data_IF_702825007632
#
_entry.id   IF_702825007632
#
_cell.length_a   1.000
_cell.length_b   1.000
_cell.length_c   1.000
_cell.angle_alpha   90.00
_cell.angle_beta   90.00
_cell.angle_gamma   90.00
#
_symmetry.space_group_name_H-M   'P 1'
#
loop_
_entity.id
_entity.type
_entity.pdbx_description
1 polymer ?
#
# COMPACT_ATOMS: atom_id res chain seq x y z
N UNK A 1 15.55 -5.73 17.28
CA UNK A 1 15.29 -7.23 17.06
C UNK A 1 14.07 -7.22 15.74
N UNK A 2 14.25 -8.26 14.44
CA UNK A 2 13.45 -8.22 13.70
C UNK A 2 12.03 -8.35 13.90
N UNK A 3 11.42 -7.76 13.59
CA UNK A 3 9.97 -7.42 13.73
C UNK A 3 9.48 -9.08 13.46
N UNK A 4 9.24 -9.99 14.47
CA UNK A 4 8.37 -11.03 13.86
C UNK A 4 6.85 -10.93 13.00
N UNK A 5 6.71 -11.50 11.99
CA UNK A 5 5.26 -11.00 11.32
C UNK A 5 4.51 -11.53 12.10
N UNK A 6 3.45 -10.96 12.44
CA UNK A 6 1.95 -11.93 13.54
C UNK A 6 1.75 -12.99 11.85
N UNK A 7 1.59 -14.34 13.09
CA UNK A 7 1.29 -15.74 12.23
C UNK A 7 2.41 -16.40 12.09
N UNK A 8 3.92 -15.97 11.79
CA UNK A 8 4.65 -16.73 11.08
C UNK A 8 5.66 -16.63 11.77
N UNK A 9 5.97 -17.90 12.33
CA UNK A 9 7.45 -18.62 13.02
C UNK A 9 8.71 -17.91 12.42
N UNK A 10 8.81 -17.73 11.05
CA UNK A 10 10.05 -17.30 10.16
C UNK A 10 9.96 -16.15 9.74
N UNK A 11 8.63 -15.86 9.48
CA UNK A 11 8.51 -14.15 8.52
C UNK A 11 9.55 -13.23 9.03
N UNK A 12 10.20 -12.19 9.20
CA UNK A 12 10.87 -11.24 9.56
C UNK A 12 10.75 -9.70 8.66
N UNK A 13 10.83 -9.20 9.39
CA UNK A 13 10.87 -7.01 8.28
C UNK A 13 12.13 -8.10 7.20
N UNK A 14 12.01 -7.67 5.71
CA UNK A 14 12.80 -7.91 4.81
C UNK A 14 12.94 -9.05 4.44
N UNK A 15 12.79 -10.04 5.02
CA UNK A 15 13.06 -11.60 4.53
C UNK A 15 12.78 -11.53 2.92
N UNK A 16 11.42 -10.98 2.49
CA UNK A 16 11.25 -10.90 0.86
C UNK A 16 11.98 -10.67 -0.21
N UNK A 17 12.97 -9.22 0.49
CA UNK A 17 14.08 -9.01 -0.42
C UNK A 17 15.45 -9.64 -0.62
N UNK A 18 15.56 -10.08 0.59
CA UNK A 18 16.68 -11.06 0.79
C UNK A 18 16.72 -12.19 -0.07
N UNK A 19 15.61 -12.94 -0.46
CA UNK A 19 15.31 -13.99 -0.75
C UNK A 19 15.03 -13.80 -2.42
N UNK A 20 15.34 -12.34 -2.73
CA UNK A 20 15.61 -12.05 -4.51
C UNK A 20 17.01 -11.87 -4.38
N UNK A 21 17.66 -11.27 -3.53
CA UNK A 21 19.05 -11.50 -3.47
C UNK A 21 19.62 -12.91 -3.37
N UNK A 22 19.28 -13.38 -2.33
CA UNK A 22 19.57 -14.65 -2.46
C UNK A 22 19.65 -15.75 -4.10
N UNK A 23 18.06 -15.43 -4.14
CA UNK A 23 18.24 -16.49 -5.87
C UNK A 23 19.23 -15.52 -6.48
N UNK A 24 19.26 -14.27 -6.59
CA UNK A 24 19.67 -13.73 -7.70
C UNK A 24 21.65 -14.67 -7.78
N UNK A 25 21.86 -14.50 -6.69
CA UNK A 25 23.13 -15.29 -6.33
C UNK A 25 23.19 -16.94 -7.07
N UNK A 26 22.10 -17.49 -6.97
CA UNK A 26 21.74 -19.08 -7.48
C UNK A 26 21.67 -19.05 -8.56
N UNK A 27 20.94 -18.15 -9.18
CA UNK A 27 20.89 -17.87 -10.93
C UNK A 27 21.97 -17.71 -11.46
N UNK A 28 22.21 -16.97 -11.11
CA UNK A 28 24.14 -16.40 -11.81
C UNK A 28 25.00 -17.46 -11.17
N UNK A 29 25.14 -18.35 -10.21
CA UNK A 29 26.28 -19.57 -10.48
C UNK A 29 25.59 -20.54 -11.35
N UNK A 30 24.31 -20.44 -11.17
CA UNK A 30 23.61 -21.62 -12.58
C UNK A 30 24.21 -21.39 -13.74
N UNK A 31 24.07 -20.09 -14.41
CA UNK A 31 24.34 -19.94 -15.42
C UNK A 31 26.08 -19.07 -15.61
N UNK A 32 27.13 -19.64 -14.96
CA UNK A 32 28.42 -19.59 -14.89
C UNK A 32 28.66 -17.97 -14.50
N UNK A 33 27.83 -17.02 -14.87
CA UNK A 33 28.22 -15.62 -14.58
C UNK A 33 29.15 -14.98 -13.55
N UNK A 34 28.79 -15.88 -12.44
CA UNK A 34 29.44 -15.76 -10.93
C UNK A 34 30.34 -16.54 -10.07
N UNK A 35 31.48 -16.33 -9.88
CA UNK A 35 32.01 -17.55 -9.27
C UNK A 35 31.34 -17.88 -7.52
N UNK A 36 31.50 -18.51 -7.11
CA UNK A 36 30.66 -18.39 -5.53
C UNK A 36 31.68 -17.15 -4.68
N UNK A 37 31.02 -16.28 -4.22
CA UNK A 37 31.38 -15.38 -3.47
C UNK A 37 31.77 -15.69 -2.23
N UNK A 38 32.55 -15.34 -1.42
CA UNK A 38 33.21 -15.77 -0.27
C UNK A 38 32.02 -15.06 0.98
N UNK A 39 32.20 -15.73 2.17
CA UNK A 39 31.05 -16.03 3.06
C UNK A 39 30.82 -14.18 3.23
N UNK A 40 31.92 -13.61 3.70
CA UNK A 40 31.77 -11.90 4.14
C UNK A 40 31.06 -11.32 3.24
N UNK A 41 31.25 -11.33 1.71
CA UNK A 41 30.90 -10.52 0.58
C UNK A 41 29.54 -10.70 0.16
N UNK A 42 29.30 -12.56 0.66
CA UNK A 42 27.43 -13.21 0.54
C UNK A 42 26.66 -12.27 1.57
N UNK A 43 27.09 -12.18 2.89
CA UNK A 43 26.75 -11.69 3.50
C UNK A 43 25.97 -10.49 3.39
N UNK A 44 27.34 -9.44 3.26
CA UNK A 44 27.26 -8.12 2.98
C UNK A 44 26.19 -7.73 2.05
N UNK A 45 26.14 -8.49 0.70
CA UNK A 45 25.13 -8.36 -0.25
C UNK A 45 23.95 -8.90 0.21
N UNK A 46 23.68 -9.69 0.66
CA UNK A 46 22.35 -10.56 1.57
C UNK A 46 21.71 -9.18 1.88
N UNK A 47 22.77 -9.16 3.62
CA UNK A 47 22.13 -8.12 4.39
C UNK A 47 22.59 -6.69 4.55
N UNK A 48 22.88 -6.13 3.29
CA UNK A 48 23.00 -4.87 2.93
C UNK A 48 22.22 -3.89 3.55
N UNK A 49 22.49 -3.34 5.27
CA UNK A 49 21.40 -2.92 5.60
C UNK A 49 20.74 -1.16 5.31
N UNK A 50 20.80 -0.69 4.17
CA UNK A 50 20.40 0.64 3.51
C UNK A 50 18.86 0.04 2.66
N UNK A 51 18.75 -0.98 2.22
CA UNK A 51 17.82 -1.69 1.79
C UNK A 51 17.69 -3.00 2.06
N UNK A 52 17.82 -3.15 3.59
CA UNK A 52 17.36 -4.84 4.00
C UNK A 52 15.84 -5.00 4.18
N UNK A 53 15.28 -4.03 4.30
CA UNK A 53 13.40 -3.59 4.89
C UNK A 53 12.38 -3.77 3.41
N UNK A 54 12.76 -3.04 2.37
CA UNK A 54 12.01 -2.79 1.71
C UNK A 54 12.66 -2.07 0.37
N UNK A 55 13.78 -1.88 0.87
CA UNK A 55 15.03 -0.74 -0.30
C UNK A 55 14.97 -1.64 -1.82
N UNK A 56 15.63 -1.10 -2.59
CA UNK A 56 15.86 -1.79 -4.40
C UNK A 56 16.59 -3.00 -4.04
N UNK A 57 15.97 -3.96 -4.93
CA UNK A 57 16.34 -5.03 -5.16
C UNK A 57 17.75 -5.13 -6.11
N UNK A 58 18.71 -5.62 -5.28
CA UNK A 58 20.07 -5.68 -5.98
C UNK A 58 20.66 -7.02 -6.47
N UNK A 59 21.80 -6.77 -7.84
CA UNK A 59 21.86 -7.70 -8.32
C UNK A 59 23.59 -7.79 -8.09
N UNK A 60 23.59 -9.04 -7.82
CA UNK A 60 25.25 -9.32 -6.26
C UNK A 60 26.36 -8.54 -7.55
N UNK A 61 26.73 -8.62 -8.93
CA UNK A 61 27.27 -8.54 -9.58
C UNK A 61 27.71 -6.85 -9.84
N UNK A 62 26.81 -6.24 -9.65
CA UNK A 62 26.69 -4.55 -9.37
C UNK A 62 27.06 -4.63 -8.29
N UNK A 63 26.68 -5.10 -7.43
CA UNK A 63 27.07 -4.66 -6.01
C UNK A 63 28.68 -4.97 -5.85
N UNK A 64 29.13 -6.01 -6.06
CA UNK A 64 30.39 -6.17 -6.21
C UNK A 64 31.21 -5.34 -6.70
N UNK A 65 31.00 -4.81 -7.42
CA UNK A 65 31.19 -3.86 -8.62
C UNK A 65 31.68 -2.77 -7.96
N UNK A 66 30.36 -2.02 -7.22
CA UNK A 66 30.60 -0.66 -6.58
C UNK A 66 31.76 -1.05 -5.00
N UNK A 67 30.96 -2.12 -4.56
CA UNK A 67 31.69 -2.52 -3.22
C UNK A 67 33.14 -2.64 -3.60
N UNK A 68 33.80 -3.10 -4.24
CA UNK A 68 35.24 -3.56 -4.13
C UNK A 68 35.83 -2.03 -4.95
N UNK A 69 35.32 -1.52 -4.98
CA UNK A 69 36.05 -0.34 -6.04
C UNK A 69 36.68 0.69 -5.19
N UNK A 70 37.98 1.38 -5.17
CA UNK A 70 38.52 2.09 -4.42
C UNK A 70 37.54 3.81 -4.88
N UNK A 71 37.77 4.57 -3.90
CA UNK A 71 36.91 5.72 -4.03
C UNK A 71 38.07 6.75 -4.10
N UNK A 72 37.78 7.68 -4.74
CA UNK A 72 38.17 9.16 -4.57
C UNK A 72 37.83 9.75 -3.94
N UNK A 73 37.97 10.98 -3.11
CA UNK A 73 37.54 11.85 -2.42
C UNK A 73 36.48 12.57 -3.05
N UNK A 74 36.83 13.30 -4.82
CA UNK A 74 35.90 13.63 -5.04
C UNK A 74 34.25 12.60 -5.48
N UNK A 75 34.71 11.45 -5.42
CA UNK A 75 33.44 10.55 -5.53
C UNK A 75 33.07 10.87 -4.67
N UNK A 76 33.39 11.29 -3.28
CA UNK A 76 32.79 10.30 -2.33
C UNK A 76 32.23 12.36 -1.68
N UNK A 77 32.43 13.42 -2.37
CA UNK A 77 32.07 14.37 -2.07
C UNK A 77 30.33 14.81 -3.53
N UNK A 78 30.98 13.95 -4.12
CA UNK A 78 29.82 14.07 -4.98
C UNK A 78 28.42 12.61 -4.57
N UNK A 79 28.95 11.61 -3.95
CA UNK A 79 28.02 10.66 -3.47
C UNK A 79 27.46 11.45 -2.48
N UNK A 80 28.27 11.95 -1.33
CA UNK A 80 27.42 12.72 -0.03
C UNK A 80 26.22 13.84 -0.60
N UNK A 81 26.61 14.53 -2.11
CA UNK A 81 25.82 15.39 -2.39
C UNK A 81 24.12 15.11 -2.62
N UNK A 82 24.51 13.91 -3.84
CA UNK A 82 23.71 13.10 -4.10
C UNK A 82 22.58 12.88 -2.99
N UNK A 83 23.15 11.92 -2.22
CA UNK A 83 22.60 11.39 -0.63
C UNK A 83 21.84 12.40 -0.38
N UNK A 84 22.71 13.68 0.30
CA UNK A 84 21.72 14.97 0.66
C UNK A 84 20.42 15.42 0.09
N UNK A 85 20.47 15.26 -1.44
CA UNK A 85 18.62 16.10 -2.47
C UNK A 85 18.08 14.84 -2.21
N UNK A 86 18.66 13.64 -2.02
CA UNK A 86 17.27 12.39 -1.69
C UNK A 86 17.02 12.13 -0.59
N UNK A 87 17.45 12.64 0.53
CA UNK A 87 17.33 12.50 1.65
C UNK A 87 16.04 13.68 1.91
N UNK A 88 16.09 14.91 1.03
CA UNK A 88 15.76 15.73 1.74
C UNK A 88 13.63 15.85 0.72
N UNK A 89 14.19 14.93 -0.45
CA UNK A 89 13.15 14.64 -1.43
C UNK A 89 12.48 13.17 -1.01
N UNK A 90 13.01 12.52 0.20
CA UNK A 90 12.70 11.25 0.98
C UNK A 90 11.65 11.93 2.10
N UNK A 91 12.32 13.28 2.72
CA UNK A 91 11.55 13.76 3.75
C UNK A 91 9.77 15.04 3.25
N UNK A 92 10.37 14.95 1.74
CA UNK A 92 9.57 15.88 1.14
C UNK A 92 8.24 14.69 0.83
N UNK A 93 9.01 13.67 0.31
CA UNK A 93 7.65 12.80 0.17
C UNK A 93 6.71 11.88 1.00
N UNK A 94 7.51 11.47 1.83
CA UNK A 94 7.02 10.26 2.62
C UNK A 94 6.47 11.15 3.84
N UNK A 95 7.36 12.22 4.73
CA UNK A 95 6.86 12.90 5.76
C UNK A 95 5.92 14.22 5.40
N UNK A 96 5.63 14.83 4.17
CA UNK A 96 4.91 16.02 4.05
C UNK A 96 4.15 15.47 3.07
N UNK A 97 4.07 14.89 1.63
CA UNK A 97 3.28 14.52 0.70
C UNK A 97 2.32 13.11 0.86
N UNK A 98 3.08 12.12 1.30
CA UNK A 98 1.87 11.15 1.83
C UNK A 98 1.81 11.48 3.33
N UNK A 99 1.76 12.18 4.39
CA UNK A 99 1.50 11.79 5.54
C UNK A 99 0.14 12.83 5.15
N UNK A 100 0.53 14.21 4.48
CA UNK A 100 -1.31 14.95 3.94
C UNK A 100 -2.10 14.21 3.21
N UNK A 101 -1.51 13.32 1.84
CA UNK A 101 -2.78 12.61 1.39
C UNK A 101 -3.29 11.62 1.88
N UNK A 102 -2.45 10.97 3.13
CA UNK A 102 -3.03 9.76 3.82
C UNK A 102 -4.02 10.80 5.05
N UNK A 103 -3.96 11.63 5.92
CA UNK A 103 -4.88 12.39 6.60
C UNK A 103 -5.99 13.09 6.14
N UNK A 104 -5.61 13.78 5.30
CA UNK A 104 -6.69 14.53 4.63
C UNK A 104 -7.62 14.08 3.20
N UNK A 105 -6.84 13.14 2.68
CA UNK A 105 -7.97 12.82 1.14
C UNK A 105 -7.85 10.81 1.63
N UNK A 106 -6.89 10.13 1.84
CA UNK A 106 -6.99 8.80 2.06
C UNK A 106 -8.36 8.04 2.69
N UNK A 107 -7.79 8.54 3.98
CA UNK A 107 -8.51 7.93 5.42
C UNK A 107 -9.85 8.47 5.44
N UNK A 108 -10.08 9.66 5.23
CA UNK A 108 -11.38 10.07 4.33
C UNK A 108 -12.81 9.57 3.72
N UNK A 109 -11.64 9.10 2.42
CA UNK A 109 -12.09 8.55 1.22
C UNK A 109 -12.81 6.82 1.47
N UNK A 110 -11.47 6.41 2.61
CA UNK A 110 -11.87 5.14 3.19
C UNK A 110 -13.20 5.21 3.66
N UNK A 111 -13.50 6.10 4.74
CA UNK A 111 -14.58 6.26 5.60
C UNK A 111 -16.03 6.38 5.13
N UNK A 112 -16.10 6.37 4.08
CA UNK A 112 -16.89 6.61 3.30
C UNK A 112 -17.46 5.14 2.20
N UNK A 113 -19.18 4.97 2.58
CA UNK A 113 -19.05 3.82 1.27
C UNK A 113 -19.69 4.01 0.12
N UNK A 114 -20.00 4.89 0.01
CA UNK A 114 -20.64 5.38 -1.31
C UNK A 114 -19.82 5.17 -2.70
N UNK A 115 -19.99 5.06 -3.85
CA UNK A 115 -19.29 4.81 -4.92
C UNK A 115 -18.60 5.88 -5.64
N UNK A 116 -18.78 7.21 -5.12
CA UNK A 116 -18.06 8.44 -5.66
C UNK A 116 -16.67 8.41 -4.38
N UNK A 117 -17.04 7.81 -3.34
CA UNK A 117 -16.03 7.95 -2.07
C UNK A 117 -14.56 6.88 -3.03
N UNK A 118 -15.14 5.50 -3.11
CA UNK A 118 -14.34 4.42 -3.46
C UNK A 118 -13.83 5.17 -4.86
N UNK A 119 -13.89 5.90 -5.71
CA UNK A 119 -13.32 6.66 -6.62
C UNK A 119 -12.33 7.69 -6.49
N UNK A 120 -12.98 8.63 -5.36
CA UNK A 120 -11.86 8.93 -4.73
C UNK A 120 -10.60 8.49 -3.95
N UNK A 121 -10.87 7.76 -3.62
CA UNK A 121 -9.59 6.73 -2.40
C UNK A 121 -8.93 6.08 -3.78
N UNK A 122 -9.24 5.73 -4.78
CA UNK A 122 -8.44 5.31 -5.19
C UNK A 122 -7.19 6.16 -6.43
N UNK A 123 -7.65 7.50 -6.67
CA UNK A 123 -6.91 8.22 -6.73
C UNK A 123 -5.47 8.81 -5.67
N UNK A 124 -6.31 9.02 -4.29
CA UNK A 124 -5.39 9.13 -3.02
C UNK A 124 -4.55 7.91 -3.01
N UNK A 125 -4.74 6.91 -2.50
CA UNK A 125 -4.10 5.48 -3.04
C UNK A 125 -3.13 5.42 -3.55
N UNK A 126 -3.45 5.36 -4.72
CA UNK A 126 -2.31 5.70 -5.63
C UNK A 126 -1.29 6.54 -5.59
N UNK A 127 -1.34 8.00 -5.64
CA UNK A 127 -0.41 9.02 -5.14
C UNK A 127 -0.13 8.90 -3.54
N UNK A 128 -0.68 8.62 -2.55
CA UNK A 128 -0.16 7.97 -1.06
C UNK A 128 0.89 6.57 -1.08
N UNK A 129 0.61 5.75 -2.14
CA UNK A 129 1.15 4.74 -1.87
C UNK A 129 2.74 5.07 -2.79
N UNK A 130 2.27 5.56 -4.18
CA UNK A 130 4.03 6.30 -4.42
C UNK A 130 4.61 7.47 -4.21
N UNK A 131 4.26 8.09 -2.93
CA UNK A 131 4.65 9.01 -2.36
C UNK A 131 5.58 8.88 -0.96
N UNK A 132 4.45 7.94 -0.34
CA UNK A 132 5.06 7.03 0.82
C UNK A 132 6.56 5.95 -0.17
N UNK A 133 6.13 5.38 -0.77
CA UNK A 133 7.35 4.31 -1.05
C UNK A 133 8.74 5.08 -1.69
N UNK A 134 8.30 5.76 -2.92
CA UNK A 134 9.58 6.35 -3.47
C UNK A 134 10.10 7.15 -2.24
N UNK A 135 9.47 8.13 -1.27
CA UNK A 135 10.42 8.70 -0.50
C UNK A 135 11.51 7.62 1.03
N UNK A 136 10.63 6.30 1.12
CA UNK A 136 11.24 5.50 1.28
C UNK A 136 12.98 4.95 0.30
N UNK A 137 12.44 4.93 -0.86
CA UNK A 137 13.37 4.61 -1.84
C UNK A 137 14.58 5.49 -1.88
N UNK A 138 14.17 6.72 -1.26
CA UNK A 138 15.12 7.66 -1.94
C UNK A 138 16.14 7.56 -0.75
N UNK A 139 15.14 7.69 0.70
CA UNK A 139 16.39 7.15 1.83
C UNK A 139 16.84 6.42 1.54
N UNK A 140 16.84 4.71 1.05
CA UNK A 140 17.54 3.75 1.12
C UNK A 140 18.36 3.82 0.24
N UNK A 141 18.22 4.53 -1.40
CA UNK A 141 19.89 5.00 -1.88
C UNK A 141 20.61 5.99 -1.57
N UNK A 142 19.88 6.96 -1.01
CA UNK A 142 20.67 7.95 -0.45
C UNK A 142 22.08 7.23 0.34
N UNK A 143 21.28 6.76 1.81
CA UNK A 143 22.59 5.85 2.47
C UNK A 143 23.20 4.96 1.98
N UNK A 144 22.65 4.43 0.80
CA UNK A 144 23.83 3.33 -0.07
C UNK A 144 24.64 3.90 -0.43
N UNK A 145 24.22 5.22 -1.03
CA UNK A 145 25.32 5.90 -1.60
C UNK A 145 26.62 6.48 -0.25
N UNK A 146 26.25 6.48 0.93
CA UNK A 146 27.22 7.20 1.52
C UNK A 146 28.07 5.98 1.67
N UNK A 147 27.51 4.58 1.13
CA UNK A 147 28.29 3.69 1.50
C UNK A 147 28.98 3.06 0.24
N UNK A 148 29.09 4.17 -0.63
CA UNK A 148 29.93 3.90 -1.78
C UNK A 148 28.48 2.70 -2.82
N UNK A 149 27.50 2.59 -2.48
CA UNK A 149 26.96 1.60 -3.57
C UNK A 149 25.98 2.16 -4.21
N UNK A 150 25.81 2.34 -5.23
CA UNK A 150 25.11 3.06 -5.89
C UNK A 150 24.08 2.30 -6.39
N UNK A 151 23.18 1.94 -5.54
CA UNK A 151 21.50 1.04 -5.65
C UNK A 151 20.67 1.66 -6.65
N UNK A 152 19.89 1.36 -6.92
CA UNK A 152 19.42 1.45 -8.75
C UNK A 152 18.26 2.13 -8.16
N UNK A 153 17.79 3.22 -9.07
CA UNK A 153 16.24 3.82 -8.44
C UNK A 153 15.56 2.93 -8.90
N UNK A 154 13.77 2.69 -7.60
CA UNK A 154 12.90 1.66 -7.91
C UNK A 154 11.91 3.21 -8.51
N UNK A 155 12.18 4.53 -9.10
CA UNK A 155 10.71 5.27 -9.74
C UNK A 155 11.65 6.12 -10.67
N UNK A 156 10.66 6.16 -11.70
CA UNK A 156 10.82 7.20 -12.63
C UNK A 156 9.79 7.53 -13.41
N UNK A 157 9.59 8.82 -12.85
CA UNK A 157 8.05 9.65 -13.24
C UNK A 157 6.53 8.25 -13.48
N UNK A 158 6.36 7.40 -12.92
CA UNK A 158 5.81 6.50 -13.69
C UNK A 158 4.48 6.87 -13.97
N UNK A 159 4.02 8.14 -13.61
CA UNK A 159 2.38 8.47 -13.99
C UNK A 159 2.38 9.23 -15.09
N UNK A 160 3.85 9.17 -15.67
CA UNK A 160 3.54 10.09 -16.98
C UNK A 160 3.74 9.16 -17.87
N UNK A 161 4.01 7.64 -17.43
CA UNK A 161 3.94 6.46 -18.71
C UNK A 161 2.94 6.07 -20.09
N UNK A 162 3.39 6.32 -20.83
CA UNK A 162 2.36 6.39 -22.28
C UNK A 162 1.44 5.14 -22.44
N UNK A 163 1.98 3.73 -22.35
CA UNK A 163 1.24 2.54 -21.88
C UNK A 163 1.90 1.53 -20.38
N UNK A 164 1.20 0.65 -20.41
CA UNK A 164 1.87 0.05 -19.56
C UNK A 164 2.64 -1.16 -19.36
N UNK A 165 3.67 -0.72 -20.27
CA UNK A 165 5.15 -1.60 -20.49
C UNK A 165 5.86 -0.74 -20.01
N UNK A 166 5.92 0.91 -20.69
CA UNK A 166 6.86 2.40 -19.99
C UNK A 166 5.98 2.15 -18.34
N UNK A 167 5.47 2.09 -18.10
CA UNK A 167 4.84 2.20 -16.18
C UNK A 167 5.20 1.13 -15.59
N UNK A 168 5.76 -0.21 -15.92
CA UNK A 168 6.44 -0.90 -15.45
C UNK A 168 8.12 -0.85 -15.32
N UNK A 169 8.39 -0.13 -17.04
CA UNK A 169 9.81 0.34 -16.52
C UNK A 169 10.06 1.67 -15.31
N UNK A 170 9.11 2.35 -15.22
CA UNK A 170 9.52 3.56 -14.22
C UNK A 170 8.49 3.28 -13.21
N UNK A 171 7.91 2.07 -12.34
CA UNK A 171 7.49 1.95 -11.33
C UNK A 171 8.28 0.25 -10.86
N UNK A 172 8.43 0.92 -9.37
CA UNK A 172 9.22 0.05 -9.03
C UNK A 172 10.04 -0.69 -9.32
N UNK A 173 11.12 -0.44 -10.21
CA UNK A 173 11.95 -0.57 -11.13
C UNK A 173 12.67 -1.87 -10.62
N UNK A 174 13.15 -2.13 -9.60
CA UNK A 174 14.54 -3.23 -9.32
C UNK A 174 13.12 -4.40 -9.15
N UNK A 175 12.13 -4.53 -8.71
CA UNK A 175 11.65 -5.92 -8.72
C UNK A 175 10.90 -6.11 -10.15
N UNK A 176 10.47 -5.05 -10.98
CA UNK A 176 10.14 -5.49 -11.85
C UNK A 176 11.15 -6.10 -13.42
N UNK A 177 12.14 -5.77 -13.47
CA UNK A 177 13.52 -6.01 -13.76
C UNK A 177 13.84 -7.38 -13.63
N UNK A 178 13.84 -7.25 -11.95
CA UNK A 178 14.26 -8.67 -11.45
C UNK A 178 13.22 -9.67 -11.94
N UNK A 179 11.89 -9.57 -11.60
CA UNK A 179 10.94 -10.89 -12.37
C UNK A 179 11.02 -10.81 -14.16
N UNK A 180 11.27 -9.64 -14.62
CA UNK A 180 11.58 -9.96 -16.27
C UNK A 180 12.94 -10.83 -16.38
N UNK A 181 13.86 -10.63 -15.98
CA UNK A 181 14.87 -11.18 -15.98
C UNK A 181 15.43 -12.75 -16.09
N UNK A 182 14.64 -12.90 -14.59
CA UNK A 182 14.54 -14.11 -13.53
C UNK A 182 13.52 -15.47 -14.21
N UNK A 183 12.14 -14.51 -14.26
CA UNK A 183 11.29 -14.82 -14.47
C UNK A 183 10.74 -14.94 -15.80
N UNK A 184 9.93 -14.09 -16.37
CA UNK A 184 9.73 -13.92 -17.91
C UNK A 184 10.43 -14.42 -18.58
N UNK A 185 12.09 -13.72 -18.60
CA UNK A 185 13.17 -14.42 -19.91
C UNK A 185 13.41 -15.69 -19.59
N UNK A 186 13.44 -16.34 -18.29
CA UNK A 186 14.38 -17.39 -18.34
C UNK A 186 12.62 -18.94 -18.82
N UNK A 187 11.50 -18.26 -18.28
CA UNK A 187 10.42 -18.98 -19.08
C UNK A 187 10.17 -18.93 -20.97
N UNK A 188 10.38 -17.68 -21.06
CA UNK A 188 10.46 -17.69 -22.47
C UNK A 188 11.73 -18.12 -23.25
N UNK A 189 12.72 -18.42 -22.55
CA UNK A 189 13.99 -18.71 -23.41
C UNK A 189 13.55 -20.37 -22.97
N UNK A 190 13.11 -21.31 -21.90
CA UNK A 190 12.77 -22.24 -22.39
C UNK A 190 12.18 -22.99 -23.23
N UNK A 191 10.69 -22.22 -23.04
CA UNK A 191 9.71 -22.38 -24.46
C UNK A 191 10.04 -22.19 -24.85
N UNK A 192 10.83 -21.51 -25.64
CA UNK A 192 10.99 -21.20 -27.37
C UNK A 192 12.99 -22.49 -27.58
N UNK A 193 13.17 -23.12 -26.37
CA UNK A 193 13.96 -24.04 -26.91
C UNK A 193 13.70 -25.33 -26.73
N UNK A 194 12.51 -25.59 -25.89
CA UNK A 194 11.63 -26.69 -25.84
C UNK A 194 10.28 -26.41 -27.12
N UNK A 195 10.62 -25.06 -27.84
CA UNK A 195 9.51 -25.42 -28.92
C UNK A 195 7.98 -26.03 -28.05
N UNK A 196 7.62 -25.38 -26.95
CA UNK A 196 6.74 -25.75 -26.49
C UNK A 196 5.09 -25.51 -26.81
N UNK A 197 5.41 -23.97 -27.71
CA UNK A 197 4.49 -23.39 -28.81
C UNK A 197 4.25 -23.17 -30.18
N UNK A 198 3.47 -23.03 -30.84
CA UNK A 198 3.56 -22.93 -32.19
C UNK A 198 3.78 -21.10 -32.16
N UNK A 199 3.53 -20.24 -31.81
CA UNK A 199 3.17 -19.21 -31.72
C UNK A 199 3.86 -18.75 -30.56
N UNK A 200 4.91 -17.64 -30.94
CA UNK A 200 5.34 -16.49 -29.96
C UNK A 200 4.79 -15.95 -29.81
N UNK A 201 3.63 -15.48 -29.91
CA UNK A 201 2.65 -14.41 -29.16
C UNK A 201 2.37 -15.42 -27.82
N UNK A 202 1.73 -16.69 -28.16
CA UNK A 202 1.47 -17.42 -26.70
C UNK A 202 2.18 -17.42 -25.92
N UNK A 203 3.79 -17.86 -26.02
CA UNK A 203 4.40 -17.66 -25.08
C UNK A 203 4.90 -16.85 -24.38
N UNK A 204 4.69 -15.57 -25.18
CA UNK A 204 5.02 -13.96 -24.39
C UNK A 204 4.05 -13.68 -23.46
N UNK A 205 2.45 -14.10 -23.97
CA UNK A 205 1.40 -13.72 -23.28
C UNK A 205 1.24 -14.25 -21.72
N UNK A 206 1.78 -15.64 -21.71
CA UNK A 206 1.61 -16.80 -20.82
C UNK A 206 2.87 -16.52 -19.77
N UNK A 207 3.79 -15.99 -20.35
CA UNK A 207 5.18 -15.59 -19.57
C UNK A 207 4.66 -14.54 -18.72
N UNK A 208 3.65 -13.29 -19.44
CA UNK A 208 3.04 -12.32 -18.13
C UNK A 208 2.34 -12.72 -17.62
N UNK A 209 1.54 -13.88 -17.76
CA UNK A 209 0.67 -14.34 -16.64
C UNK A 209 1.49 -14.88 -15.83
N UNK A 210 2.38 -15.39 -16.05
CA UNK A 210 3.43 -16.35 -14.74
C UNK A 210 3.95 -15.39 -14.04
N UNK A 211 4.63 -13.98 -14.70
CA UNK A 211 5.83 -13.39 -14.10
C UNK A 211 4.80 -12.41 -13.35
N UNK A 212 3.51 -11.85 -13.46
CA UNK A 212 2.64 -11.06 -12.57
C UNK A 212 1.80 -12.16 -11.90
N UNK A 213 1.44 -12.95 -12.06
CA UNK A 213 1.08 -14.29 -11.19
C UNK A 213 1.69 -14.69 -9.70
N UNK A 214 2.65 -14.52 -10.07
CA UNK A 214 3.77 -15.08 -9.15
C UNK A 214 4.14 -13.67 -8.44
N UNK A 215 4.65 -12.95 -9.03
CA UNK A 215 4.36 -11.47 -8.38
C UNK A 215 3.15 -11.02 -7.75
N UNK A 216 1.83 -11.36 -8.16
CA UNK A 216 0.54 -11.40 -7.14
C UNK A 216 0.84 -12.12 -5.84
N UNK A 217 1.07 -13.19 -6.07
CA UNK A 217 1.58 -14.38 -4.87
C UNK A 217 2.53 -13.40 -3.95
N UNK A 218 3.74 -13.54 -4.43
CA UNK A 218 4.82 -12.94 -3.41
C UNK A 218 4.24 -11.70 -2.74
N UNK A 219 3.27 -10.92 -3.25
CA UNK A 219 2.37 -9.82 -2.07
C UNK A 219 1.52 -10.46 -1.27
N UNK A 220 1.03 -11.28 -1.28
CA UNK A 220 0.67 -11.94 -0.52
C UNK A 220 -0.74 -13.23 -0.92
N UNK A 221 -1.55 -13.84 -0.26
CA UNK A 221 -2.22 -15.40 -0.52
C UNK A 221 -3.87 -14.52 -0.89
N UNK A 222 -4.17 -13.55 -0.44
CA UNK A 222 -5.13 -12.46 -0.46
C UNK A 222 -5.56 -12.33 -1.80
N UNK A 223 -6.92 -12.39 -2.24
CA UNK A 223 -7.57 -12.89 -3.44
C UNK A 223 -7.41 -11.27 -4.50
N UNK A 224 -7.38 -9.86 -3.92
CA UNK A 224 -6.99 -8.74 -4.03
C UNK A 224 -5.32 -8.61 -4.95
N UNK A 225 -4.18 -9.60 -4.28
CA UNK A 225 -2.89 -9.33 -5.12
C UNK A 225 -3.22 -10.03 -6.20
N UNK A 226 -3.58 -11.34 -6.08
CA UNK A 226 -3.66 -12.36 -7.21
C UNK A 226 -4.56 -11.75 -8.33
N UNK A 227 -5.93 -11.36 -8.38
CA UNK A 227 -6.45 -10.38 -9.39
C UNK A 227 -5.50 -9.19 -9.36
N UNK A 228 -4.96 -8.68 -9.00
CA UNK A 228 -4.08 -7.28 -9.50
C UNK A 228 -2.96 -8.16 -9.96
N UNK A 229 -2.57 -9.09 -10.09
CA UNK A 229 -1.36 -9.78 -10.60
C UNK A 229 -2.01 -9.87 -11.88
N UNK A 230 -3.02 -10.66 -11.78
CA UNK A 230 -3.86 -11.35 -13.88
C UNK A 230 -4.11 -10.00 -13.85
N UNK A 231 -4.60 -8.54 -13.54
CA UNK A 231 -5.14 -7.58 -14.34
C UNK A 231 -3.98 -7.08 -15.32
N UNK A 232 -2.53 -6.86 -14.07
CA UNK A 232 -1.31 -6.65 -14.92
C UNK A 232 -0.93 -6.89 -16.29
N UNK A 233 -1.10 -8.36 -16.21
CA UNK A 233 -1.01 -9.48 -17.32
C UNK A 233 -1.58 -9.16 -18.29
N UNK A 234 -3.25 -8.98 -17.95
CA UNK A 234 -3.55 -8.98 -19.15
C UNK A 234 -3.91 -7.26 -19.97
N UNK A 235 -3.44 -6.36 -19.28
CA UNK A 235 -3.38 -4.79 -19.75
C UNK A 235 -2.07 -5.02 -20.25
N UNK A 236 -0.84 -5.80 -20.48
CA UNK A 236 0.34 -6.42 -20.78
C UNK A 236 -0.06 -6.76 -22.03
N UNK A 237 -0.68 -8.02 -22.37
CA UNK A 237 -1.03 -8.69 -22.62
C UNK A 237 -2.02 -7.88 -24.19
N UNK A 238 -2.77 -7.34 -23.41
CA UNK A 238 -3.55 -6.33 -24.51
C UNK A 238 -2.63 -5.02 -24.93
N UNK A 239 -1.86 -4.86 -24.60
CA UNK A 239 -1.18 -3.69 -25.60
C UNK A 239 -0.32 -4.17 -25.91
N UNK A 240 0.09 -5.49 -25.63
CA UNK A 240 0.82 -6.69 -26.74
C UNK A 240 0.15 -6.71 -28.08
N UNK A 241 -0.81 -7.19 -27.86
CA UNK A 241 -1.65 -7.04 -28.79
C UNK A 241 -2.18 -5.91 -29.75
N UNK A 242 -2.48 -4.61 -29.03
CA UNK A 242 -2.74 -3.74 -29.76
C UNK A 242 -1.36 -2.98 -30.54
N UNK A 243 -0.45 -3.28 -29.66
CA UNK A 243 1.04 -2.67 -30.60
C UNK A 243 1.70 -3.41 -31.52
N UNK A 244 1.23 -4.64 -31.63
CA UNK A 244 1.44 -5.12 -33.23
C UNK A 244 0.78 -5.32 -33.97
N UNK A 245 -0.81 -4.86 -33.84
CA UNK A 245 -1.59 -4.32 -34.92
C UNK A 245 -1.54 -3.11 -35.09
N UNK A 246 -1.07 -2.00 -34.23
CA UNK A 246 -1.10 -0.84 -34.40
C UNK A 246 0.45 -0.35 -35.43
N UNK A 247 1.35 -1.23 -35.44
CA UNK A 247 2.84 -1.94 -35.77
C UNK A 247 2.32 -1.86 -37.41
N UNK A 248 1.56 -2.77 -37.66
CA UNK A 248 0.72 -2.95 -39.36
C UNK A 248 -0.32 -1.97 -39.94
N UNK A 249 -1.44 -1.28 -39.06
CA UNK A 249 -2.18 -0.97 -39.40
C UNK A 249 -1.78 0.82 -39.62
N UNK A 250 -0.61 1.13 -39.05
CA UNK A 250 -0.66 2.52 -38.84
C UNK A 250 -1.19 3.74 -38.31
N UNK A 251 -2.37 3.49 -38.01
CA UNK A 251 -3.37 4.50 -37.67
C UNK A 251 -3.53 4.70 -36.35
N UNK A 252 -2.67 4.60 -35.33
CA UNK A 252 -2.52 5.54 -34.17
C UNK A 252 -0.81 6.34 -34.41
N UNK A 253 -0.82 7.26 -34.68
CA UNK A 253 0.83 8.59 -34.84
C UNK A 253 0.75 9.02 -33.98
N UNK A 254 2.47 8.67 -33.49
CA UNK A 254 3.14 9.90 -32.63
C UNK A 254 2.41 11.21 -32.89
N UNK A 255 1.53 11.54 -32.40
CA UNK A 255 1.19 12.92 -32.03
C UNK A 255 1.35 13.13 -30.73
N UNK A 256 1.32 14.95 -30.15
CA UNK A 256 1.35 15.49 -28.86
C UNK A 256 -0.25 14.93 -28.03
N UNK A 257 -1.10 14.90 -28.80
CA UNK A 257 -2.63 15.19 -28.65
C UNK A 257 -2.73 13.53 -28.51
N UNK A 258 -2.07 12.55 -28.81
CA UNK A 258 -2.01 10.88 -28.94
C UNK A 258 -1.39 10.74 -27.62
N UNK A 259 0.00 11.52 -27.34
CA UNK A 259 0.74 10.93 -26.26
C UNK A 259 -0.07 11.28 -24.86
N UNK A 260 -0.46 12.61 -24.82
CA UNK A 260 -1.82 12.92 -23.91
C UNK A 260 -2.49 12.30 -23.32
N UNK A 261 -3.03 11.99 -24.29
CA UNK A 261 -4.26 11.15 -24.02
C UNK A 261 -3.84 9.56 -24.04
N UNK A 262 -2.74 8.93 -24.50
CA UNK A 262 -1.75 7.60 -23.94
C UNK A 262 -1.72 7.93 -22.45
N UNK A 263 -1.19 8.55 -21.84
CA UNK A 263 -0.75 8.72 -20.53
C UNK A 263 -1.62 8.90 -19.56
N UNK A 264 -2.62 9.74 -20.13
CA UNK A 264 -4.29 9.63 -19.20
C UNK A 264 -5.17 8.37 -19.41
N UNK A 265 -5.54 7.92 -20.41
CA UNK A 265 -5.59 6.41 -20.43
C UNK A 265 -5.00 5.50 -19.41
N UNK A 266 -3.19 5.22 -19.72
CA UNK A 266 -2.55 4.49 -18.91
C UNK A 266 -2.47 4.97 -16.94
N UNK A 267 -3.10 5.98 -17.01
CA UNK A 267 -2.86 6.22 -15.69
C UNK A 267 -4.32 5.81 -15.20
N UNK A 268 -5.22 5.86 -15.42
CA UNK A 268 -6.53 5.56 -15.20
C UNK A 268 -6.73 4.00 -14.91
N UNK A 269 -5.87 3.20 -15.91
CA UNK A 269 -5.79 1.51 -15.36
C UNK A 269 -5.18 1.57 -15.00
N UNK A 270 -3.43 2.17 -14.62
CA UNK A 270 -2.80 1.79 -13.43
C UNK A 270 -3.58 2.29 -11.77
N UNK A 271 -3.84 3.39 -11.86
CA UNK A 271 -5.06 3.96 -10.82
C UNK A 271 -6.08 2.95 -10.43
N UNK A 272 -6.39 1.87 -11.42
CA UNK A 272 -7.41 1.23 -11.14
C UNK A 272 -6.45 -0.33 -10.41
N UNK A 273 -5.60 -0.29 -11.09
CA UNK A 273 -4.76 -1.60 -10.99
C UNK A 273 -4.55 -1.81 -9.57
N UNK A 274 -4.02 -0.39 -8.74
CA UNK A 274 -3.80 -0.19 -7.53
C UNK A 274 -4.77 0.31 -6.58
N UNK A 275 -6.20 0.48 -7.17
CA UNK A 275 -7.42 -0.13 -5.88
C UNK A 275 -7.89 -1.44 -6.18
N UNK A 276 -7.34 -2.01 -6.68
CA UNK A 276 -7.67 -3.53 -6.76
C UNK A 276 -6.26 -3.93 -5.75
N UNK A 277 -5.28 -3.51 -5.85
CA UNK A 277 -4.19 -4.11 -4.89
C UNK A 277 -4.50 -2.93 -3.43
N UNK A 278 -5.20 -2.35 -3.46
CA UNK A 278 -5.39 -1.75 -1.84
C UNK A 278 -6.87 -2.78 -1.06
N UNK A 279 -7.51 -3.52 -1.57
CA UNK A 279 -8.59 -4.78 -1.23
C UNK A 279 -9.52 -3.78 -0.87
N UNK A 280 -10.04 -2.46 -1.16
CA UNK A 280 -11.24 -1.97 -0.71
C UNK A 280 -11.93 -2.10 -1.36
N UNK A 281 -12.03 -2.47 -2.32
CA UNK A 281 -13.38 -3.33 -3.40
C UNK A 281 -14.26 -3.98 -2.52
N UNK A 282 -15.80 -3.45 -2.26
CA UNK A 282 -16.47 -4.62 -1.40
C UNK A 282 -16.16 -4.22 -0.12
N UNK A 283 -14.49 -3.58 0.54
CA UNK A 283 -14.78 -3.61 1.62
C UNK A 283 -15.45 -2.88 2.85
N UNK A 284 -15.85 -2.91 3.88
CA UNK A 284 -16.76 -1.94 4.93
C UNK A 284 -16.28 -0.40 5.19
N UNK A 285 -16.17 0.48 5.02
CA UNK A 285 -16.12 1.63 5.29
C UNK A 285 -15.59 1.72 6.76
N UNK A 286 -13.93 2.29 6.86
CA UNK A 286 -13.11 2.72 7.99
C UNK A 286 -13.89 3.12 9.08
N UNK A 287 -13.79 2.69 10.11
CA UNK A 287 -14.36 3.50 11.25
C UNK A 287 -13.58 4.49 11.17
N UNK A 288 -14.55 5.71 11.84
CA UNK A 288 -13.57 7.20 12.02
C UNK A 288 -14.28 7.69 13.02
N UNK A 289 -15.22 7.12 13.86
CA UNK A 289 -15.70 7.77 15.24
C UNK A 289 -14.94 6.98 16.01
N UNK A 290 -14.88 7.72 17.14
CA UNK A 290 -14.08 6.95 18.17
C UNK A 290 -15.14 7.90 19.17
N UNK A 291 -15.50 6.79 20.24
CA UNK A 291 -16.48 6.80 21.45
C UNK A 291 -16.47 5.54 22.34
N UNK A 292 -16.90 5.74 23.62
CA UNK A 292 -16.91 4.97 24.44
C UNK A 292 -18.32 5.12 25.67
N UNK A 293 -18.74 4.30 26.13
CA UNK A 293 -19.47 3.56 26.88
C UNK A 293 -19.22 4.31 28.35
N UNK A 294 -18.82 4.97 29.04
CA UNK A 294 -18.12 5.11 30.34
C UNK A 294 -19.22 4.96 31.36
N UNK A 295 -20.27 4.82 31.42
CA UNK A 295 -21.24 4.52 32.30
C UNK A 295 -22.59 4.13 31.95
N UNK A 296 -23.68 3.01 32.23
CA UNK A 296 -24.67 2.63 31.79
C UNK A 296 -25.56 1.80 33.25
N UNK A 297 -25.96 2.25 34.05
CA UNK A 297 -26.78 1.58 35.09
C UNK A 297 -28.35 2.39 35.01
N UNK A 298 -29.24 2.18 36.01
CA UNK A 298 -30.69 2.36 36.01
C UNK A 298 -30.79 3.50 36.37
N UNK A 299 -29.83 4.50 36.32
CA UNK A 299 -30.18 5.73 36.61
C UNK A 299 -30.00 6.99 35.36
N UNK A 300 -28.58 6.56 35.21
CA UNK A 300 -28.34 7.22 33.92
C UNK A 300 -27.59 6.77 32.97
N UNK A 301 -27.19 7.19 32.01
CA UNK A 301 -26.26 6.14 30.81
C UNK A 301 -25.50 7.55 30.51
N UNK A 302 -24.40 7.73 30.49
CA UNK A 302 -22.86 8.25 29.93
C UNK A 302 -22.07 8.01 29.16
N UNK A 303 -21.30 8.77 28.13
CA UNK A 303 -20.33 8.75 27.78
C UNK A 303 -19.63 9.68 26.61
N UNK A 304 -19.13 9.54 25.56
CA UNK A 304 -18.50 10.61 24.63
C UNK A 304 -18.84 9.74 23.18
N UNK A 305 -18.84 10.58 22.28
CA UNK A 305 -18.33 10.40 20.74
C UNK A 305 -17.95 11.35 20.22
N UNK A 306 -16.89 11.05 19.09
CA UNK A 306 -16.49 12.43 17.86
C UNK A 306 -16.12 11.58 16.82
N UNK A 307 -16.17 12.55 15.71
CA UNK A 307 -16.13 12.18 14.30
C UNK A 307 -14.73 13.16 14.07
N UNK A 308 -13.70 12.01 13.51
CA UNK A 308 -12.07 12.14 13.27
C UNK A 308 -12.06 13.48 12.34
N UNK A 309 -13.28 13.18 11.46
CA UNK A 309 -13.16 13.95 10.03
C UNK A 309 -14.06 15.18 9.76
N UNK A 310 -14.89 15.10 10.95
CA UNK A 310 -16.09 16.32 11.16
C UNK A 310 -15.60 17.06 12.76
N UNK A 311 -14.42 17.54 13.14
CA UNK A 311 -14.37 17.07 14.74
C UNK A 311 -14.68 18.02 15.28
N UNK A 312 -15.76 19.15 15.03
CA UNK A 312 -16.72 20.12 15.52
C UNK A 312 -18.04 19.69 15.23
N UNK A 313 -18.62 18.88 15.02
CA UNK A 313 -19.96 18.13 14.60
C UNK A 313 -20.08 17.21 15.51
N UNK A 314 -21.20 18.10 16.00
CA UNK A 314 -22.46 17.10 16.76
C UNK A 314 -22.65 15.27 16.15
N UNK A 315 -22.54 14.43 16.86
CA UNK A 315 -22.61 12.90 16.32
C UNK A 315 -23.80 12.64 17.45
N UNK A 316 -24.44 11.47 16.42
CA UNK A 316 -26.00 11.15 17.15
C UNK A 316 -25.25 9.37 17.48
N UNK A 317 -25.69 9.01 18.84
CA UNK A 317 -25.61 8.08 19.56
C UNK A 317 -27.11 7.28 19.40
N UNK A 318 -27.86 6.45 18.65
CA UNK A 318 -29.13 5.62 18.72
C UNK A 318 -28.68 3.94 19.93
N UNK A 319 -29.93 4.50 21.16
CA UNK A 319 -29.74 3.37 21.76
C UNK A 319 -31.00 2.15 21.47
N UNK A 320 -30.66 1.14 21.47
CA UNK A 320 -31.34 0.06 21.62
C UNK A 320 -30.99 -1.10 22.84
N UNK A 321 -32.26 -1.58 22.75
CA UNK A 321 -32.56 -2.70 24.08
C UNK A 321 -32.44 -4.18 22.68
N UNK A 322 -31.99 -5.02 23.04
CA UNK A 322 -31.62 -5.82 22.02
C UNK A 322 -31.99 -5.62 20.37
N UNK A 323 -32.65 -5.76 19.87
CA UNK A 323 -33.20 -5.17 18.18
C UNK A 323 -34.27 -4.35 18.63
N UNK A 324 -34.86 -3.80 19.57
CA UNK A 324 -35.69 -2.66 19.86
C UNK A 324 -34.94 -1.67 19.62
N UNK A 325 -35.19 -0.62 18.83
CA UNK A 325 -34.86 1.01 18.75
C UNK A 325 -35.40 1.33 20.26
N UNK A 326 -34.93 2.14 20.67
CA UNK A 326 -35.44 3.31 21.90
C UNK A 326 -35.55 4.90 21.46
N UNK A 327 -34.36 5.41 21.65
CA UNK A 327 -34.06 6.70 20.98
C UNK A 327 -32.77 6.85 20.18
N UNK A 328 -32.69 7.98 19.73
CA UNK A 328 -31.34 8.97 19.48
C UNK A 328 -31.01 10.06 20.03
N UNK A 329 -29.45 9.90 20.69
CA UNK A 329 -29.32 10.52 22.02
C UNK A 329 -28.17 11.72 21.09
N UNK A 330 -28.33 13.47 20.91
CA UNK A 330 -27.27 14.01 20.66
C UNK A 330 -25.75 13.56 21.48
N UNK A 331 -24.73 14.10 21.37
CA UNK A 331 -23.69 14.07 21.74
C UNK A 331 -22.82 15.59 21.45
N UNK A 332 -23.29 16.59 22.51
CA UNK A 332 -23.18 17.38 22.23
C UNK A 332 -23.05 18.49 23.74
N UNK A 333 -22.83 17.31 24.82
CA UNK A 333 -22.67 17.72 25.83
C UNK A 333 -21.08 18.42 26.10
N UNK A 334 -20.62 19.53 26.49
CA UNK A 334 -19.14 19.98 26.59
C UNK A 334 -18.37 19.29 27.87
N UNK A 335 -16.96 19.07 27.46
CA UNK A 335 -16.47 18.23 28.24
C UNK A 335 -14.99 18.45 28.58
N UNK A 336 -14.43 19.16 28.99
CA UNK A 336 -13.02 19.79 29.39
C UNK A 336 -12.08 18.82 29.11
N UNK A 337 -12.08 17.44 29.31
CA UNK A 337 -11.13 16.53 29.47
C UNK A 337 -11.21 16.14 27.74
N UNK A 338 -12.57 16.23 27.29
CA UNK A 338 -12.54 16.11 25.76
C UNK A 338 -11.90 16.94 24.62
N UNK A 339 -11.85 18.22 25.11
CA UNK A 339 -11.09 19.38 24.78
C UNK A 339 -9.46 19.12 24.81
N UNK A 340 -8.91 19.00 26.26
CA UNK A 340 -7.98 18.78 26.18
C UNK A 340 -7.07 17.64 25.74
N UNK A 341 -7.61 16.71 25.10
CA UNK A 341 -7.64 15.60 24.82
C UNK A 341 -7.33 15.35 22.94
N UNK A 342 -7.71 17.14 22.70
CA UNK A 342 -8.21 17.30 21.34
C UNK A 342 -8.98 16.62 20.66
N UNK A 343 -10.24 16.69 21.00
CA UNK A 343 -11.36 15.90 20.29
C UNK A 343 -12.46 17.63 20.27
N UNK A 344 -11.82 17.83 19.55
CA UNK A 344 -12.43 19.40 18.71
C UNK A 344 -12.76 20.52 19.94
N UNK A 345 -14.27 20.76 19.90
CA UNK A 345 -14.41 21.82 21.15
C UNK A 345 -14.72 21.51 22.42
N UNK A 346 -14.39 20.21 22.19
CA UNK A 346 -14.94 18.99 23.39
C UNK A 346 -16.68 18.75 23.66
N UNK A 347 -17.11 19.43 23.09
CA UNK A 347 -19.17 19.62 22.26
C UNK A 347 -19.44 18.07 22.42
N UNK A 348 -19.00 17.17 22.37
CA UNK A 348 -19.15 15.34 22.14
C UNK A 348 -19.00 14.60 23.29
N UNK A 349 -19.96 14.81 24.55
CA UNK A 349 -20.60 14.03 25.76
C UNK A 349 -21.44 13.96 25.23
N UNK A 350 -22.44 12.64 25.83
CA UNK A 350 -23.73 12.39 26.31
C UNK A 350 -24.00 12.15 27.38
N UNK A 351 -25.27 12.65 28.18
CA UNK A 351 -25.45 12.18 29.50
C UNK A 351 -27.32 11.93 29.08
N UNK A 352 -27.71 10.76 29.68
CA UNK A 352 -29.18 10.46 29.58
C UNK A 352 -29.66 9.99 31.10
N UNK A 353 -30.90 10.47 31.49
CA UNK A 353 -31.95 9.56 32.13
C UNK A 353 -31.74 8.57 31.87
N UNK A 354 -31.96 7.19 32.64
CA UNK A 354 -32.39 5.27 31.39
C UNK A 354 -33.99 5.45 31.40
N UNK A 355 -34.21 5.41 30.56
CA UNK A 355 -35.73 5.72 29.52
C UNK A 355 -36.10 4.58 30.66
N UNK A 356 -37.69 4.88 30.93
CA UNK A 356 -38.44 4.09 31.36
C UNK A 356 -38.39 2.79 30.95
N UNK A 357 -38.75 1.91 29.42
CA UNK A 357 -38.44 0.71 29.12
C UNK A 357 -37.59 -0.20 29.62
N UNK A 358 -36.66 0.62 30.00
CA UNK A 358 -35.16 -0.25 30.77
C UNK A 358 -34.90 0.11 32.11
N UNK A 359 -35.94 0.74 33.06
CA UNK A 359 -35.97 1.04 34.26
C UNK A 359 -37.07 0.01 34.92
N UNK A 360 -37.35 -0.99 33.61
CA UNK A 360 -38.56 -2.00 34.37
C UNK A 360 -37.21 -3.29 34.85
N UNK A 361 -37.96 -3.97 35.62
CA UNK A 361 -37.35 -4.86 36.80
C UNK A 361 -36.93 -6.24 35.40
N UNK A 362 -35.61 -6.22 35.41
CA UNK A 362 -35.47 -7.25 34.11
C UNK A 362 -34.04 -6.91 33.82
N UNK A 363 -33.09 -8.19 32.73
CA UNK A 363 -32.03 -7.47 32.20
C UNK A 363 -32.19 -7.37 30.74
N UNK A 364 -31.89 -6.33 31.07
CA UNK A 364 -32.02 -5.77 29.60
C UNK A 364 -30.06 -5.59 28.87
N UNK A 365 -30.10 -5.67 27.63
CA UNK A 365 -28.73 -5.54 26.43
C UNK A 365 -28.90 -4.75 25.74
N UNK A 366 -28.29 -3.36 26.20
CA UNK A 366 -28.42 -2.48 25.45
C UNK A 366 -26.92 -1.97 24.99
N UNK A 367 -27.43 -1.81 23.66
CA UNK A 367 -27.18 -1.62 22.61
C UNK A 367 -26.31 0.41 22.13
N UNK A 368 -25.61 0.95 22.48
CA UNK A 368 -25.08 2.38 21.85
C UNK A 368 -24.06 2.11 20.62
N UNK A 369 -25.15 2.53 19.17
CA UNK A 369 -24.35 2.56 18.05
C UNK A 369 -24.50 3.98 17.47
N UNK A 370 -23.69 4.17 16.98
CA UNK A 370 -23.48 5.83 16.14
C UNK A 370 -24.62 5.59 14.97
N UNK A 371 -25.60 6.87 15.03
CA UNK A 371 -26.79 6.92 14.40
C UNK A 371 -26.68 7.14 13.09
N UNK A 372 -27.48 5.98 12.02
CA UNK A 372 -27.40 5.35 10.98
C UNK A 372 -26.06 4.47 10.59
N UNK A 373 -25.75 4.04 11.49
CA UNK A 373 -24.69 2.87 11.22
C UNK A 373 -24.78 1.89 12.37
N UNK A 374 -24.00 0.42 12.53
CA UNK A 374 -23.89 -0.40 12.69
C UNK A 374 -22.59 -0.38 13.45
N UNK A 375 -22.00 0.42 13.57
CA UNK A 375 -21.17 1.00 14.98
C UNK A 375 -21.25 0.82 16.33
N UNK A 376 -20.76 -0.20 17.12
CA UNK A 376 -21.06 0.23 18.16
C UNK A 376 -19.63 0.53 19.03
N UNK A 377 -20.58 1.72 20.04
CA UNK A 377 -19.37 2.58 21.05
C UNK A 377 -18.45 1.57 21.57
N UNK A 378 -17.02 1.99 22.31
CA UNK A 378 -16.41 1.06 22.78
C UNK A 378 -16.85 0.72 24.21
N UNK A 379 -17.12 -0.49 24.49
CA UNK A 379 -17.62 -1.10 25.96
C UNK A 379 -19.20 -1.32 25.65
N UNK A 380 -19.68 -0.74 24.77
CA UNK A 380 -21.29 -1.58 23.78
C UNK A 380 -20.83 -3.08 23.15
N UNK A 381 -22.16 -3.97 23.54
CA UNK A 381 -22.92 -3.25 24.56
C UNK A 381 -22.80 -3.89 25.95
N UNK A 382 -23.96 -3.21 26.42
CA UNK A 382 -23.92 -3.63 28.25
C UNK A 382 -25.24 -4.52 28.62
N UNK A 383 -24.89 -4.75 29.65
CA UNK A 383 -26.02 -5.35 30.55
C UNK A 383 -26.51 -4.63 31.22
N UNK A 384 -27.59 -4.18 31.52
CA UNK A 384 -28.35 -3.24 32.40
C UNK A 384 -29.24 -4.77 32.92
N UNK A 385 -29.21 -4.22 34.54
CA UNK A 385 -29.81 -5.22 35.57
C UNK A 385 -30.66 -4.06 36.80
N UNK A 386 -31.35 -4.26 36.58
CA UNK A 386 -32.49 -2.79 37.11
C UNK A 386 -33.41 -3.86 38.59
N UNK A 387 -33.20 -3.02 39.53
CA UNK A 387 -33.76 -4.07 40.62
C UNK A 387 -35.33 -3.89 41.13
#
# INVERSE_FOLDING_TARGET
>A
MPVISPGSQFGFLGISYITFRALDIVFCLRDKVIVLPGPLDLFLFLFFFPTISSGPIDRYRRFASDWSKARTRAECLADLDNAVHRIFRGFFYKFILAALIKQYWLDRAASSGHFGALISYMYAYSLYLFFDFAGYSAFAIALSYLFGVHTPENFDRPFLARNIRDFWNRWHITLSFWFRDHVYMRFLLAATRGQWFASKHTGAILGYFLAFGLMGLWHGPEPHYIIYGLYQATLLSAFHVFSNLNRVRQRWRDTFAWRATAVFITFHFVCFGLLIFSGRIGAAPLPHHVGEVERANCYEIYGWVWDKYQPNTKVNVDLWDGDQYLMTIPANQFRQDLADAGYGKGEHGFRIMTPPPLEKRGSHRIHLRISGTKQELTNSPQVLVCP
#
